data_IF_741344390715
#
_entry.id   IF_741344390715
#
_cell.length_a   1.000
_cell.length_b   1.000
_cell.length_c   1.000
_cell.angle_alpha   90.00
_cell.angle_beta   90.00
_cell.angle_gamma   90.00
#
_symmetry.space_group_name_H-M   'P 1'
#
loop_
_entity.id
_entity.type
_entity.pdbx_description
1 polymer ?
#
# COMPACT_ATOMS: atom_id res chain seq x y z
N UNK A 1 -5.71 6.96 87.11
CA UNK A 1 -5.16 7.80 86.34
C UNK A 1 -4.67 6.94 85.07
N UNK A 2 -3.74 6.98 85.67
CA UNK A 2 -3.02 5.79 84.21
C UNK A 2 -4.47 4.33 83.35
N UNK A 3 -5.36 4.52 84.34
CA UNK A 3 -6.12 3.46 83.40
C UNK A 3 -7.25 4.20 82.69
N UNK A 4 -7.19 5.27 82.66
CA UNK A 4 -7.67 6.34 81.83
C UNK A 4 -7.57 6.59 80.53
N UNK A 5 -5.68 7.14 80.96
CA UNK A 5 -4.62 7.51 79.76
C UNK A 5 -4.52 6.26 78.54
N UNK A 6 -4.33 4.77 79.27
CA UNK A 6 -4.55 3.26 78.86
C UNK A 6 -5.79 3.40 77.69
N UNK A 7 -6.71 3.73 78.33
CA UNK A 7 -8.58 3.74 77.75
C UNK A 7 -8.28 4.46 76.20
N UNK A 8 -7.72 5.57 76.64
CA UNK A 8 -7.65 6.40 75.74
C UNK A 8 -6.76 6.72 74.72
N UNK A 9 -5.70 6.20 74.84
CA UNK A 9 -4.47 5.77 74.15
C UNK A 9 -4.68 4.60 73.23
N UNK A 10 -5.72 3.56 73.69
CA UNK A 10 -6.24 2.16 72.78
C UNK A 10 -7.22 2.17 72.09
N UNK A 11 -8.22 3.36 72.35
CA UNK A 11 -9.14 4.07 71.68
C UNK A 11 -8.76 4.76 70.46
N UNK A 12 -7.16 5.24 70.75
CA UNK A 12 -6.49 6.21 70.00
C UNK A 12 -6.24 5.39 68.51
N UNK A 13 -5.02 3.70 69.06
CA UNK A 13 -4.64 2.93 68.16
C UNK A 13 -5.70 2.23 67.57
N UNK A 14 -6.60 1.88 68.37
CA UNK A 14 -7.96 1.18 67.28
C UNK A 14 -8.73 2.02 66.16
N UNK A 15 -9.19 3.01 66.67
CA UNK A 15 -9.39 4.43 65.59
C UNK A 15 -8.27 4.24 64.70
N UNK A 16 -7.16 4.84 64.96
CA UNK A 16 -6.13 4.66 63.60
C UNK A 16 -5.86 3.23 62.87
N UNK A 17 -5.83 2.29 62.87
CA UNK A 17 -5.94 1.25 62.71
C UNK A 17 -7.13 0.84 61.94
N UNK A 18 -8.27 1.75 61.97
CA UNK A 18 -9.60 1.19 61.93
C UNK A 18 -9.87 1.72 60.32
N UNK A 19 -9.25 3.45 60.28
CA UNK A 19 -9.43 4.33 59.38
C UNK A 19 -8.32 3.78 58.18
N UNK A 20 -6.78 3.33 58.73
CA UNK A 20 -6.22 2.40 57.89
C UNK A 20 -6.39 1.43 56.95
N UNK A 21 -7.34 0.01 57.82
CA UNK A 21 -7.98 -0.57 56.98
C UNK A 21 -8.72 -0.17 56.10
N UNK A 22 -9.87 0.85 56.45
CA UNK A 22 -10.89 1.49 55.59
C UNK A 22 -10.25 2.21 54.15
N UNK A 23 -8.75 2.56 54.74
CA UNK A 23 -8.08 3.24 53.57
C UNK A 23 -7.62 2.36 52.47
N UNK A 24 -7.26 0.94 53.08
CA UNK A 24 -6.30 0.04 52.53
C UNK A 24 -7.65 -0.59 51.13
N UNK A 25 -8.67 -0.80 52.28
CA UNK A 25 -9.97 -1.35 51.39
C UNK A 25 -10.64 -0.38 50.01
N UNK A 26 -10.55 0.67 50.56
CA UNK A 26 -10.86 1.58 49.08
C UNK A 26 -9.55 1.42 48.52
N UNK A 27 -7.92 1.41 48.36
CA UNK A 27 -7.15 1.29 47.68
C UNK A 27 -7.25 0.37 47.10
N UNK A 28 -7.71 -1.16 47.90
CA UNK A 28 -8.42 -2.13 47.08
C UNK A 28 -9.16 -2.59 45.76
N UNK A 29 -10.44 -1.62 46.48
CA UNK A 29 -11.15 -1.75 45.30
C UNK A 29 -10.78 -0.56 44.18
N UNK A 30 -10.10 0.62 44.70
CA UNK A 30 -10.15 1.20 42.79
C UNK A 30 -8.73 0.33 42.16
N UNK A 31 -8.09 0.06 42.83
CA UNK A 31 -7.18 -1.33 41.97
C UNK A 31 -8.09 -2.02 40.96
N UNK A 32 -8.30 -2.88 41.92
CA UNK A 32 -9.38 -3.88 41.03
C UNK A 32 -10.37 -3.32 40.03
N UNK A 33 -10.91 -2.05 40.11
CA UNK A 33 -11.76 -1.50 39.06
C UNK A 33 -10.74 -1.33 38.12
N UNK A 34 -9.79 -0.67 38.19
CA UNK A 34 -8.64 -0.04 37.52
C UNK A 34 -8.13 -1.37 36.43
N UNK A 35 -8.06 -2.23 37.23
CA UNK A 35 -7.30 -4.02 36.60
C UNK A 35 -8.60 -4.50 35.64
N UNK A 36 -9.59 -4.25 36.30
CA UNK A 36 -10.66 -4.65 35.41
C UNK A 36 -10.94 -3.82 33.52
N UNK A 37 -10.86 -2.44 34.17
CA UNK A 37 -11.01 -1.94 33.13
C UNK A 37 -9.91 -1.75 31.87
N UNK A 38 -8.57 -1.76 32.44
CA UNK A 38 -7.55 -2.19 31.95
C UNK A 38 -7.92 -3.77 30.82
N UNK A 39 -8.02 -4.63 31.62
CA UNK A 39 -8.15 -6.10 31.35
C UNK A 39 -9.17 -5.71 29.75
N UNK A 40 -10.73 -5.21 30.02
CA UNK A 40 -11.69 -5.21 29.07
C UNK A 40 -10.68 -4.10 27.90
N UNK A 41 -10.23 -3.39 28.37
CA UNK A 41 -9.18 -2.62 27.01
C UNK A 41 -8.12 -3.25 25.91
N UNK A 42 -7.47 -3.94 26.99
CA UNK A 42 -7.12 -5.27 26.12
C UNK A 42 -7.57 -6.03 25.19
N UNK A 43 -8.45 -6.60 26.07
CA UNK A 43 -9.50 -7.47 25.01
C UNK A 43 -9.49 -6.71 23.65
N UNK A 44 -10.40 -5.86 23.87
CA UNK A 44 -10.85 -5.20 22.71
C UNK A 44 -9.98 -4.72 21.78
N UNK A 45 -8.16 -4.28 21.72
CA UNK A 45 -7.41 -3.73 21.25
C UNK A 45 -6.83 -4.68 20.71
N UNK A 46 -7.13 -6.23 21.30
CA UNK A 46 -6.93 -7.37 20.97
C UNK A 46 -7.40 -7.77 19.57
N UNK A 47 -8.71 -7.83 19.95
CA UNK A 47 -9.55 -7.98 19.07
C UNK A 47 -9.44 -7.14 17.92
N UNK A 48 -8.90 -5.65 17.57
CA UNK A 48 -8.43 -5.23 16.46
C UNK A 48 -7.39 -5.40 15.93
N UNK A 49 -6.75 -5.51 16.33
CA UNK A 49 -5.26 -6.02 16.02
C UNK A 49 -5.29 -7.53 15.67
N UNK A 50 -6.40 -8.65 15.54
CA UNK A 50 -6.61 -9.44 14.92
C UNK A 50 -7.49 -9.94 13.56
N UNK A 51 -8.08 -8.65 13.89
CA UNK A 51 -9.16 -8.61 12.45
C UNK A 51 -7.87 -7.38 11.50
N UNK A 52 -7.40 -6.22 12.03
CA UNK A 52 -6.42 -5.66 10.71
C UNK A 52 -5.60 -6.67 10.29
N UNK A 53 -4.54 -7.76 11.13
CA UNK A 53 -3.77 -8.70 10.08
C UNK A 53 -4.59 -9.60 9.51
N UNK A 54 -6.01 -10.08 9.64
CA UNK A 54 -6.63 -10.62 8.34
C UNK A 54 -6.81 -9.76 7.61
N UNK A 55 -7.22 -8.57 7.45
CA UNK A 55 -7.38 -7.88 6.58
C UNK A 55 -5.46 -7.46 5.85
N UNK A 56 -4.78 -7.51 6.75
CA UNK A 56 -3.62 -7.56 5.97
C UNK A 56 -2.84 -8.96 5.48
N UNK A 57 -3.48 -9.73 5.50
CA UNK A 57 -3.31 -11.12 4.64
C UNK A 57 -3.87 -10.98 3.43
N UNK A 58 -5.26 -10.80 3.63
CA UNK A 58 -6.59 -10.77 2.34
C UNK A 58 -5.81 -9.77 1.73
N UNK A 59 -5.24 -8.47 1.99
CA UNK A 59 -4.80 -7.66 1.20
C UNK A 59 -3.30 -7.73 0.20
N UNK A 60 -2.49 -8.72 0.64
CA UNK A 60 -1.15 -9.30 0.85
C UNK A 60 -1.62 -10.83 -0.52
N UNK A 61 -2.89 -11.08 -0.61
CA UNK A 61 -2.87 -12.42 -1.02
C UNK A 61 -3.74 -11.65 -2.45
N UNK A 62 -4.17 -10.17 -2.84
CA UNK A 62 -5.04 -9.74 -3.74
C UNK A 62 -3.79 -8.89 -4.15
N UNK A 63 -2.48 -8.77 -3.72
CA UNK A 63 -1.48 -8.01 -4.54
C UNK A 63 -0.80 -8.86 -5.19
N UNK A 64 -0.43 -10.04 -4.29
CA UNK A 64 0.43 -10.97 -5.21
C UNK A 64 -0.49 -11.51 -6.27
N UNK A 65 -1.67 -11.33 -6.52
CA UNK A 65 -2.63 -12.09 -7.75
C UNK A 65 -2.80 -10.77 -8.54
N UNK A 66 -2.65 -9.45 -8.17
CA UNK A 66 -2.74 -8.71 -9.33
C UNK A 66 -1.66 -8.48 -10.02
N UNK A 67 -0.32 -8.88 -8.78
CA UNK A 67 1.06 -8.86 -9.59
C UNK A 67 1.55 -9.51 -10.83
N UNK A 68 0.38 -10.52 -10.45
CA UNK A 68 1.10 -11.82 -11.47
C UNK A 68 0.42 -11.72 -12.66
N UNK A 69 -1.31 -10.84 -12.63
CA UNK A 69 -1.80 -10.70 -13.61
C UNK A 69 -1.32 -9.65 -14.45
N UNK A 70 -0.95 -8.48 -14.19
CA UNK A 70 0.05 -7.47 -14.37
C UNK A 70 1.32 -8.01 -15.21
N UNK A 71 2.07 -8.98 -15.27
CA UNK A 71 3.11 -9.45 -15.94
C UNK A 71 2.63 -10.37 -17.17
N UNK A 72 1.46 -11.07 -16.77
CA UNK A 72 0.61 -11.99 -18.08
C UNK A 72 0.38 -10.74 -18.75
N UNK A 73 -0.65 -9.40 -18.01
CA UNK A 73 -0.86 -8.26 -19.47
C UNK A 73 0.78 -7.73 -20.48
N UNK A 74 1.65 -7.84 -19.40
CA UNK A 74 3.00 -7.31 -20.20
C UNK A 74 3.29 -8.04 -20.88
N UNK A 75 3.49 -9.51 -20.79
CA UNK A 75 4.03 -10.77 -21.78
C UNK A 75 2.90 -10.75 -22.70
N UNK A 76 1.58 -10.65 -23.02
CA UNK A 76 0.64 -10.33 -24.45
C UNK A 76 1.09 -9.29 -25.00
N UNK A 77 1.42 -7.96 -24.17
CA UNK A 77 1.30 -6.65 -25.04
C UNK A 77 2.33 -6.89 -25.91
N UNK A 78 3.62 -7.33 -25.41
CA UNK A 78 5.44 -7.37 -26.06
C UNK A 78 4.74 -8.55 -27.21
N UNK A 79 3.99 -9.48 -26.95
CA UNK A 79 3.92 -10.26 -28.52
C UNK A 79 3.14 -9.61 -29.38
N UNK A 80 1.82 -8.69 -29.04
CA UNK A 80 1.18 -7.80 -29.80
C UNK A 80 2.08 -6.89 -30.67
N UNK A 81 3.22 -6.14 -29.81
CA UNK A 81 4.05 -5.66 -30.11
C UNK A 81 5.22 -5.90 -31.82
N UNK A 82 5.56 -7.31 -31.33
CA UNK A 82 6.40 -8.23 -32.10
C UNK A 82 5.45 -8.18 -33.38
N UNK A 83 4.60 -8.80 -33.32
CA UNK A 83 3.36 -8.92 -33.98
C UNK A 83 3.31 -7.59 -34.99
N UNK A 84 3.08 -6.45 -34.37
CA UNK A 84 2.90 -5.28 -35.13
C UNK A 84 5.06 -4.64 -36.04
N UNK A 85 5.45 -5.00 -35.49
CA UNK A 85 6.22 -4.95 -35.95
C UNK A 85 6.84 -6.07 -37.77
N UNK A 86 6.48 -7.17 -37.21
CA UNK A 86 6.41 -7.67 -38.36
C UNK A 86 5.69 -7.50 -39.19
N UNK A 87 4.34 -6.98 -39.28
CA UNK A 87 3.37 -6.57 -40.13
C UNK A 87 4.30 -5.59 -40.61
N UNK A 88 4.55 -4.28 -40.06
CA UNK A 88 4.63 -3.04 -41.18
C UNK A 88 5.76 -3.25 -41.84
N UNK A 89 7.14 -4.31 -40.89
CA UNK A 89 7.75 -4.66 -41.73
C UNK A 89 7.63 -5.61 -43.16
N UNK A 90 6.92 -6.66 -43.18
CA UNK A 90 6.30 -7.10 -43.98
C UNK A 90 6.14 -6.20 -45.45
N UNK A 91 4.82 -5.40 -44.84
CA UNK A 91 4.01 -4.65 -45.78
C UNK A 91 5.09 -3.40 -46.54
N UNK A 92 6.21 -2.86 -45.46
CA UNK A 92 6.81 -1.86 -46.23
C UNK A 92 8.18 -2.72 -46.98
N UNK A 93 8.10 -4.11 -46.83
CA UNK A 93 9.47 -4.34 -47.46
C UNK A 93 10.02 -4.21 -49.10
N UNK A 94 9.27 -3.63 -49.56
CA UNK A 94 9.29 -3.01 -51.17
C UNK A 94 9.48 -1.56 -50.83
N UNK A 95 9.20 -0.79 -49.72
CA UNK A 95 8.49 0.41 -49.95
C UNK A 95 10.10 1.21 -49.38
N UNK A 96 10.44 1.97 -50.27
CA UNK A 96 12.07 3.05 -50.26
C UNK A 96 11.47 4.15 -49.44
N UNK A 97 12.19 4.71 -48.65
CA UNK A 97 12.10 5.78 -48.34
C UNK A 97 13.15 6.78 -48.63
N UNK A 98 13.56 8.00 -49.71
CA UNK A 98 14.63 8.75 -49.89
C UNK A 98 14.58 10.05 -48.68
N UNK A 99 15.38 10.32 -48.25
CA UNK A 99 15.55 11.43 -47.32
C UNK A 99 15.94 11.97 -48.47
N UNK A 100 16.52 13.73 -47.98
CA UNK A 100 17.22 14.70 -48.65
C UNK A 100 16.86 15.31 -50.19
N UNK A 101 15.35 14.82 -50.32
CA UNK A 101 14.79 14.93 -51.50
C UNK A 101 14.46 16.93 -51.32
N UNK A 102 15.13 17.95 -52.17
CA UNK A 102 14.27 19.41 -52.25
C UNK A 102 12.55 19.71 -52.45
N UNK A 103 11.90 19.89 -51.52
CA UNK A 103 10.63 20.45 -51.82
C UNK A 103 10.57 21.33 -52.66
N UNK A 104 9.13 21.34 -53.72
CA UNK A 104 8.96 21.80 -54.88
C UNK A 104 7.41 22.19 -54.97
N UNK A 105 7.03 23.33 -55.45
CA UNK A 105 6.04 24.25 -55.18
C UNK A 105 5.27 23.61 -55.83
N UNK A 106 3.67 23.16 -55.60
CA UNK A 106 2.76 22.23 -56.50
C UNK A 106 3.49 21.38 -57.30
N UNK A 107 4.02 20.40 -56.22
CA UNK A 107 4.77 19.06 -56.29
C UNK A 107 3.07 18.01 -57.15
N UNK A 108 3.73 17.25 -57.89
CA UNK A 108 2.38 16.28 -58.22
C UNK A 108 3.59 14.65 -58.92
N UNK A 109 2.65 13.47 -59.02
CA UNK A 109 2.74 12.70 -59.21
C UNK A 109 4.68 12.06 -60.20
N UNK A 110 4.00 12.74 -61.70
CA UNK A 110 5.67 13.03 -62.23
C UNK A 110 6.84 13.81 -62.11
N UNK A 111 6.42 14.45 -61.38
CA UNK A 111 8.06 15.48 -60.48
C UNK A 111 8.44 14.47 -59.46
N UNK A 112 7.43 13.82 -58.69
CA UNK A 112 7.93 12.86 -57.48
C UNK A 112 8.33 11.38 -58.13
N UNK A 113 8.19 11.23 -59.40
CA UNK A 113 8.89 9.75 -60.01
C UNK A 113 9.67 10.17 -60.46
N UNK A 114 10.39 11.39 -61.04
CA UNK A 114 11.69 11.94 -62.24
C UNK A 114 12.23 11.66 -60.86
N UNK A 115 12.07 12.78 -59.64
CA UNK A 115 13.34 13.05 -58.47
C UNK A 115 13.60 11.64 -58.19
N UNK A 116 12.84 10.60 -57.91
CA UNK A 116 12.59 9.20 -57.55
C UNK A 116 13.64 8.20 -58.34
N UNK A 117 13.47 8.26 -59.76
CA UNK A 117 14.54 7.74 -60.69
C UNK A 117 15.82 7.90 -60.58
N UNK A 118 15.78 9.74 -60.21
CA UNK A 118 17.05 10.27 -60.70
C UNK A 118 18.11 9.96 -59.34
N UNK A 119 17.42 10.01 -58.05
CA UNK A 119 18.05 9.67 -56.98
C UNK A 119 18.48 8.42 -57.19
N UNK A 120 17.87 7.43 -57.54
CA UNK A 120 18.65 5.83 -57.20
C UNK A 120 19.75 5.53 -59.02
N UNK A 121 19.73 6.68 -59.43
CA UNK A 121 20.35 6.49 -60.72
C UNK A 121 20.18 5.67 -61.52
N UNK A 122 18.94 5.08 -61.60
CA UNK A 122 18.05 3.95 -62.43
C UNK A 122 18.10 5.24 -63.93
N UNK A 123 19.04 5.25 -65.06
CA UNK A 123 18.90 5.84 -65.79
C UNK A 123 19.01 4.83 -66.89
N UNK A 124 17.59 4.67 -67.33
CA UNK A 124 17.42 3.40 -68.80
C UNK A 124 18.52 3.76 -69.41
#
# INVERSE_FOLDING_TARGET
MLDVQQKAFQACLQSFVEANNKRVDEMVREHAREVADLRMSLQYTQRDIDEMKMTIHSQSDRQSNTTRDVEQVTCAQREIEDGIDYVENHTNRNNLRIDGVAEVAAENWEVVRKSFTTALKLTA
#
